data_IF_116362055949
#
_entry.id   IF_116362055949
#
_cell.length_a   1.000
_cell.length_b   1.000
_cell.length_c   1.000
_cell.angle_alpha   90.00
_cell.angle_beta   90.00
_cell.angle_gamma   90.00
#
_symmetry.space_group_name_H-M   'P 1'
#
loop_
_entity.id
_entity.type
_entity.pdbx_description
1 polymer ?
#
# COMPACT_ATOMS: atom_id res chain seq x y z
N UNK A 1 -15.90 4.10 -7.25
CA UNK A 1 -15.32 4.47 -5.74
C UNK A 1 -16.93 4.67 -4.85
N UNK A 2 -17.00 3.97 -3.39
CA UNK A 2 -18.67 4.52 -3.28
C UNK A 2 -18.57 6.00 -3.19
N UNK A 3 -19.92 6.16 -3.65
CA UNK A 3 -19.68 8.11 -3.50
C UNK A 3 -20.59 8.06 -2.14
N UNK A 4 -20.41 7.53 -1.23
CA UNK A 4 -21.58 7.84 0.14
C UNK A 4 -20.54 9.39 0.80
N UNK A 5 -21.63 10.10 1.38
CA UNK A 5 -20.86 11.51 1.67
C UNK A 5 -20.31 11.07 3.20
N UNK A 6 -20.47 10.13 3.70
CA UNK A 6 -19.57 9.57 4.72
C UNK A 6 -18.43 9.33 4.92
N UNK A 7 -18.22 9.02 3.81
CA UNK A 7 -16.69 7.82 3.79
C UNK A 7 -15.78 9.02 2.97
N UNK A 8 -15.99 9.90 2.56
CA UNK A 8 -15.16 11.40 2.00
C UNK A 8 -13.79 11.59 2.62
N UNK A 9 -14.52 11.21 4.42
CA UNK A 9 -13.01 11.89 5.36
C UNK A 9 -12.00 10.69 5.01
N UNK A 10 -12.31 9.86 4.36
CA UNK A 10 -11.37 8.50 4.70
C UNK A 10 -10.79 8.48 3.15
N UNK A 11 -11.50 8.92 2.13
CA UNK A 11 -11.04 8.94 0.65
C UNK A 11 -9.35 9.33 0.71
N UNK A 12 -8.43 8.45 -0.46
CA UNK A 12 -7.46 8.93 -0.21
C UNK A 12 -7.39 10.14 -1.69
N UNK A 13 -6.32 10.46 -1.79
CA UNK A 13 -6.37 11.72 -2.82
C UNK A 13 -5.82 10.98 -3.79
N UNK A 14 -4.67 10.47 -3.77
CA UNK A 14 -4.32 9.37 -4.55
C UNK A 14 -4.27 7.99 -4.39
N UNK A 15 -3.93 7.24 -5.23
CA UNK A 15 -3.43 5.44 -5.11
C UNK A 15 -2.87 5.25 -6.12
N UNK A 16 -1.52 4.97 -5.76
CA UNK A 16 -0.54 4.07 -6.90
C UNK A 16 0.29 3.18 -6.57
N UNK A 17 0.80 2.47 -7.41
CA UNK A 17 1.57 1.42 -7.29
C UNK A 17 2.96 1.47 -8.21
N UNK A 18 4.01 0.82 -7.65
CA UNK A 18 5.15 0.92 -8.35
C UNK A 18 5.36 -0.88 -8.68
N UNK A 19 4.31 -1.50 -9.00
CA UNK A 19 4.22 -2.95 -8.99
C UNK A 19 4.70 -4.17 -7.94
N UNK A 20 5.62 -2.96 -6.84
CA UNK A 20 5.94 -3.72 -5.46
C UNK A 20 5.36 -3.43 -4.46
N UNK A 21 5.23 -1.52 -4.27
CA UNK A 21 4.64 -1.13 -3.23
C UNK A 21 3.34 -0.24 -3.48
N UNK A 22 2.49 -0.24 -3.35
CA UNK A 22 1.34 0.04 -2.77
C UNK A 22 1.14 1.94 -2.00
N UNK A 23 0.91 2.84 -2.71
CA UNK A 23 0.86 4.16 -2.02
C UNK A 23 -0.70 4.74 -1.95
N UNK A 24 -1.12 4.96 -0.74
CA UNK A 24 -2.10 5.33 -0.21
C UNK A 24 -1.96 6.62 0.21
N UNK A 25 -2.04 8.08 -0.51
CA UNK A 25 -2.12 9.63 -0.10
C UNK A 25 -3.69 10.38 0.65
N UNK A 26 -3.20 10.46 1.10
CA UNK A 26 -4.44 10.92 2.51
C UNK A 26 -3.81 13.04 2.50
N UNK A 27 -5.32 13.59 2.61
CA UNK A 27 -4.86 15.13 3.39
C UNK A 27 -4.17 15.27 3.88
N UNK A 28 -3.19 16.24 4.23
CA UNK A 28 -2.15 16.31 5.25
C UNK A 28 -2.35 16.84 6.31
N UNK A 29 -3.69 17.18 6.70
CA UNK A 29 -4.17 17.16 8.27
C UNK A 29 -5.18 16.25 8.46
N UNK A 30 -5.60 15.17 7.39
CA UNK A 30 -6.63 14.01 7.84
C UNK A 30 -6.07 13.16 9.03
N UNK A 31 -7.01 12.27 9.84
CA UNK A 31 -7.14 11.30 10.24
C UNK A 31 -6.61 10.40 9.47
N UNK A 32 -5.12 9.08 9.70
CA UNK A 32 -4.67 8.38 9.30
C UNK A 32 -5.90 6.99 8.86
N UNK A 33 -6.54 6.68 7.88
CA UNK A 33 -6.70 5.47 8.61
C UNK A 33 -6.32 3.92 8.32
N UNK A 34 -6.70 2.89 8.83
CA UNK A 34 -5.66 1.86 8.26
C UNK A 34 -6.31 1.18 7.41
N UNK A 35 -5.17 0.57 6.38
CA UNK A 35 -5.05 0.00 4.97
C UNK A 35 -5.12 -1.88 5.23
N UNK A 36 -5.85 -2.33 4.48
CA UNK A 36 -5.89 -3.95 4.50
C UNK A 36 -6.23 -4.27 3.06
N UNK A 37 -5.47 -5.35 2.98
CA UNK A 37 -5.58 -5.94 1.67
C UNK A 37 -6.71 -6.93 1.85
N UNK A 38 -7.10 -7.14 0.19
CA UNK A 38 -7.67 -8.11 0.12
C UNK A 38 -6.50 -9.51 -0.68
N UNK A 39 -6.28 -10.65 -0.13
CA UNK A 39 -5.04 -11.56 -0.34
C UNK A 39 -6.15 -12.63 -1.54
N UNK A 40 -5.01 -13.49 -2.24
CA UNK A 40 -5.44 -13.97 -3.32
C UNK A 40 -6.68 -15.17 -2.93
N UNK A 41 -6.94 -15.50 -1.51
CA UNK A 41 -8.09 -16.24 -0.91
C UNK A 41 -9.69 -15.55 -0.63
N UNK A 42 -9.45 -14.30 -1.23
CA UNK A 42 -10.62 -13.42 -0.64
C UNK A 42 -10.71 -13.12 0.31
N UNK A 43 -9.65 -13.52 1.42
CA UNK A 43 -10.03 -12.86 3.11
C UNK A 43 -8.95 -11.65 2.98
N UNK A 44 -9.83 -10.70 3.60
CA UNK A 44 -9.21 -9.23 4.51
C UNK A 44 -7.70 -9.74 5.16
N UNK A 45 -7.00 -9.52 5.05
CA UNK A 45 -5.47 -9.35 5.72
C UNK A 45 -4.81 -7.82 5.97
N UNK A 46 -4.30 -7.54 7.06
CA UNK A 46 -3.21 -6.78 7.47
C UNK A 46 -2.13 -6.73 6.53
N UNK A 47 -1.67 -5.58 6.21
CA UNK A 47 -0.33 -5.95 5.33
C UNK A 47 0.84 -5.10 5.99
N UNK A 48 1.97 -5.56 6.00
CA UNK A 48 3.40 -4.28 6.35
C UNK A 48 3.12 -3.00 5.55
N UNK A 49 2.63 -2.04 6.23
CA UNK A 49 2.95 -0.97 5.82
C UNK A 49 3.50 0.25 7.16
N UNK A 50 3.86 1.07 6.23
CA UNK A 50 4.90 2.47 6.89
C UNK A 50 3.97 3.67 6.37
N UNK A 51 4.32 4.80 7.08
CA UNK A 51 4.57 6.10 6.71
C UNK A 51 5.31 6.94 6.15
N UNK A 52 5.28 7.31 4.92
CA UNK A 52 6.03 8.15 4.16
C UNK A 52 6.07 9.67 3.96
N UNK A 53 6.27 10.33 3.18
CA UNK A 53 6.04 11.62 3.15
C UNK A 53 6.41 12.95 4.41
N UNK A 54 6.67 14.13 3.43
CA UNK A 54 6.94 14.99 4.27
C UNK A 54 6.11 15.24 5.34
N UNK A 55 4.67 15.35 5.12
CA UNK A 55 3.61 15.60 5.87
C UNK A 55 2.96 14.39 6.48
N UNK A 56 3.83 13.15 6.49
CA UNK A 56 3.31 11.98 6.83
C UNK A 56 1.61 11.45 7.10
N UNK A 57 1.20 11.63 5.09
CA UNK A 57 0.34 11.43 4.76
C UNK A 57 0.48 10.62 3.87
N UNK A 58 1.53 9.84 3.59
CA UNK A 58 0.85 8.60 2.44
C UNK A 58 1.61 7.40 2.87
N UNK A 59 0.51 6.46 2.90
CA UNK A 59 0.71 4.78 3.54
C UNK A 59 1.48 4.44 2.54
N UNK A 60 2.45 3.95 2.66
CA UNK A 60 3.22 2.91 1.58
C UNK A 60 3.22 1.46 2.33
N UNK A 61 1.98 0.53 1.48
CA UNK A 61 2.21 -0.63 1.93
C UNK A 61 3.22 -1.65 1.00
N UNK A 62 3.77 -2.64 2.12
CA UNK A 62 5.01 -3.66 1.35
C UNK A 62 4.48 -4.68 0.54
N UNK A 63 3.62 -4.31 -0.21
CA UNK A 63 3.26 -5.04 -1.32
C UNK A 63 2.21 -4.48 -2.16
N UNK A 64 1.46 -5.04 -3.40
CA UNK A 64 0.21 -4.96 -4.46
C UNK A 64 -0.53 -6.10 -4.43
N UNK A 65 -1.88 -5.46 -4.16
CA UNK A 65 -3.13 -6.59 -4.19
C UNK A 65 -4.02 -6.04 -5.14
N UNK A 66 -4.87 -6.74 -5.39
CA UNK A 66 -5.55 -6.16 -6.59
C UNK A 66 -7.17 -5.28 -5.90
N UNK A 67 -7.11 -5.43 -4.69
CA UNK A 67 -8.31 -4.87 -3.88
C UNK A 67 -7.84 -5.00 -2.39
N UNK A 68 -8.53 -3.50 -2.47
CA UNK A 68 -7.56 -3.02 -1.00
C UNK A 68 -9.15 -2.41 -0.35
N UNK A 69 -9.13 -2.16 1.59
CA UNK A 69 -10.30 -1.91 2.21
C UNK A 69 -9.45 -0.60 2.93
N UNK A 70 -9.96 0.79 3.02
CA UNK A 70 -9.47 1.64 3.96
C UNK A 70 -10.96 1.78 4.92
N UNK A 71 -9.85 1.25 6.24
CA UNK A 71 -11.21 1.86 7.40
C UNK A 71 -10.68 2.51 8.48
N UNK A 72 -11.59 3.20 8.85
CA UNK A 72 -11.96 4.39 10.11
C UNK A 72 -12.65 4.07 10.42
N UNK A 73 -13.16 3.35 12.20
CA UNK A 73 -14.33 3.05 12.97
C UNK A 73 -14.73 2.58 11.93
N UNK A 74 -16.22 2.87 11.89
CA UNK A 74 -17.50 2.41 11.11
C UNK A 74 -17.21 2.85 9.90
N UNK A 75 -16.12 3.62 9.31
CA UNK A 75 -16.14 3.66 7.75
C UNK A 75 -15.28 2.82 6.87
N UNK A 76 -15.52 2.70 5.67
CA UNK A 76 -14.88 1.86 4.54
C UNK A 76 -14.72 2.52 3.06
N UNK A 77 -13.80 2.21 3.02
CA UNK A 77 -13.73 2.24 1.07
C UNK A 77 -12.80 1.30 0.99
N UNK A 78 -13.65 1.35 -0.44
CA UNK A 78 -12.47 -0.24 -0.95
C UNK A 78 -12.18 0.58 -2.23
N UNK A 79 -11.15 0.31 -2.66
CA UNK A 79 -10.18 0.52 -3.92
C UNK A 79 -9.65 -0.66 -4.56
N UNK A 80 -10.03 -0.63 -5.85
CA UNK A 80 -9.42 -1.88 -6.43
C UNK A 80 -7.94 -1.34 -7.43
N UNK A 81 -7.26 -1.97 -7.74
CA UNK A 81 -6.23 -1.51 -8.72
C UNK A 81 -6.62 -2.87 -10.02
N UNK A 82 -6.63 -1.38 -11.18
CA UNK A 82 -7.29 -2.76 -12.21
C UNK A 82 -6.23 -2.83 -13.18
N UNK A 83 -4.99 -2.71 -12.87
CA UNK A 83 -4.08 -3.07 -13.28
C UNK A 83 -2.92 -4.07 -12.63
N UNK A 84 -3.67 -5.01 -12.15
CA UNK A 84 -2.77 -5.92 -11.37
C UNK A 84 -1.91 -6.83 -11.85
N UNK A 85 -0.56 -6.85 -11.88
CA UNK A 85 0.42 -7.63 -12.63
C UNK A 85 1.44 -8.25 -11.45
N UNK A 86 1.27 -9.10 -10.98
CA UNK A 86 1.78 -9.58 -10.16
C UNK A 86 3.31 -10.19 -10.05
N UNK A 87 3.34 -10.53 -12.07
CA UNK A 87 4.49 -10.29 -12.63
C UNK A 87 5.65 -9.31 -13.16
N UNK A 88 5.40 -8.07 -13.04
CA UNK A 88 5.80 -7.11 -13.51
C UNK A 88 6.83 -6.57 -11.77
N UNK A 89 7.68 -5.59 -12.51
CA UNK A 89 8.19 -5.02 -11.35
C UNK A 89 9.21 -5.46 -10.35
N UNK A 90 9.58 -7.32 -10.04
CA UNK A 90 10.65 -8.05 -9.67
C UNK A 90 11.73 -7.35 -9.61
N UNK A 91 12.71 -6.71 -8.43
CA UNK A 91 14.15 -6.43 -8.54
C UNK A 91 14.70 -7.57 -7.79
N UNK A 92 15.86 -8.00 -8.41
CA UNK A 92 16.30 -9.06 -7.82
C UNK A 92 17.61 -8.85 -6.74
N UNK A 93 17.70 -7.31 -6.35
CA UNK A 93 18.57 -6.98 -5.24
C UNK A 93 18.47 -7.11 -4.03
N UNK A 94 17.73 -8.08 -3.53
CA UNK A 94 16.98 -7.91 -2.59
C UNK A 94 16.66 -6.71 -1.48
N UNK A 95 16.57 -6.02 -1.72
CA UNK A 95 16.10 -5.00 -1.12
C UNK A 95 14.79 -3.95 -1.81
N UNK A 96 13.96 -3.14 -1.42
CA UNK A 96 12.62 -2.34 -1.94
C UNK A 96 13.88 -1.17 -2.79
N UNK A 97 15.00 -0.92 -3.15
CA UNK A 97 15.93 -0.10 -3.72
C UNK A 97 16.31 -0.52 -5.21
N UNK A 98 15.99 -0.54 -6.20
CA UNK A 98 17.00 -1.15 -7.43
C UNK A 98 18.47 -0.43 -7.41
N UNK A 99 18.87 0.78 -6.43
CA UNK A 99 20.22 1.23 -6.52
C UNK A 99 21.18 0.61 -5.25
N UNK A 100 19.76 -0.33 -4.55
CA UNK A 100 20.48 -0.78 -3.10
C UNK A 100 20.67 -2.37 -2.92
N UNK A 101 21.62 -2.95 -3.32
CA UNK A 101 22.27 -4.32 -3.08
C UNK A 101 21.96 -5.10 -1.99
N UNK A 102 21.57 -6.02 -1.43
CA UNK A 102 22.06 -6.73 -0.07
C UNK A 102 23.13 -7.44 -0.13
N UNK A 103 24.23 -7.61 0.47
CA UNK A 103 25.16 -8.09 0.72
C UNK A 103 25.26 -9.07 1.71
N UNK A 104 25.42 -10.41 2.23
CA UNK A 104 26.16 -11.08 3.42
C UNK A 104 27.33 -11.08 3.61
N UNK A 105 27.28 -10.70 5.01
CA UNK A 105 29.20 -10.38 5.15
C UNK A 105 29.48 -11.52 6.16
N UNK A 106 30.31 -12.54 6.09
CA UNK A 106 30.46 -13.63 6.32
C UNK A 106 30.49 -15.17 5.80
N UNK A 107 29.90 -15.02 4.93
CA UNK A 107 30.34 -16.58 4.00
C UNK A 107 31.78 -16.69 3.64
N UNK A 108 32.96 -16.45 4.23
CA UNK A 108 34.41 -17.07 3.81
C UNK A 108 33.94 -18.21 4.52
N UNK A 109 34.18 -19.63 3.49
CA UNK A 109 34.50 -20.79 3.60
C UNK A 109 35.70 -21.14 4.84
#
# INVERSE_FOLDING_TARGET
MSEQPEMRSIQPVHVWDNYRFTRFEFPANAELPQVYMISASGKETLPNSHVVGENRNIIEVETVAKEWRIRLGDKVVGVRNNNFAPGAGAVATGTASPDVRRVQIGEDN
#
